data_IF_640546944690
#
_entry.id   IF_640546944690
#
_cell.length_a   1.000
_cell.length_b   1.000
_cell.length_c   1.000
_cell.angle_alpha   90.00
_cell.angle_beta   90.00
_cell.angle_gamma   90.00
#
_symmetry.space_group_name_H-M   'P 1'
#
loop_
_entity.id
_entity.type
_entity.pdbx_description
1 polymer ?
#
# COMPACT_ATOMS: atom_id res chain seq x y z
N UNK A 1 9.16 -31.74 -11.49
CA UNK A 1 9.99 -30.33 -11.52
C UNK A 1 9.07 -29.77 -12.29
N UNK A 2 8.46 -28.64 -11.81
CA UNK A 2 8.35 -27.23 -12.28
C UNK A 2 7.65 -26.48 -11.44
N UNK A 3 8.46 -25.75 -10.89
CA UNK A 3 8.72 -24.60 -9.32
C UNK A 3 8.60 -23.62 -10.59
N UNK A 4 7.05 -23.10 -10.74
CA UNK A 4 7.00 -21.73 -11.51
C UNK A 4 7.06 -20.73 -10.79
N UNK A 5 8.23 -19.75 -10.20
CA UNK A 5 8.52 -18.59 -10.08
C UNK A 5 7.58 -17.68 -10.13
N UNK A 6 6.25 -17.34 -9.72
CA UNK A 6 5.61 -16.45 -9.95
C UNK A 6 6.54 -15.08 -9.00
N UNK A 7 7.06 -14.18 -10.08
CA UNK A 7 7.99 -13.29 -9.27
C UNK A 7 6.95 -12.43 -9.56
N UNK A 8 6.07 -11.75 -8.71
CA UNK A 8 5.52 -10.57 -8.86
C UNK A 8 6.15 -9.30 -8.85
N UNK A 9 6.59 -9.36 -10.08
CA UNK A 9 6.92 -7.67 -9.89
C UNK A 9 6.04 -6.75 -10.29
N UNK A 10 5.85 -6.19 -9.35
CA UNK A 10 5.01 -4.83 -9.43
C UNK A 10 5.14 -3.80 -8.18
N UNK A 11 6.48 -3.61 -7.32
CA UNK A 11 6.66 -2.59 -6.98
C UNK A 11 8.02 -2.01 -7.61
N UNK A 12 7.54 -0.95 -8.76
CA UNK A 12 8.39 -0.08 -9.20
C UNK A 12 7.88 0.22 -10.47
N UNK A 13 7.10 1.57 -10.58
CA UNK A 13 7.06 2.36 -11.82
C UNK A 13 5.94 3.50 -10.97
N UNK A 14 6.25 4.02 -10.02
CA UNK A 14 5.19 5.66 -9.59
C UNK A 14 6.57 6.55 -9.30
N UNK A 15 7.62 6.75 -9.98
CA UNK A 15 8.53 7.92 -9.33
C UNK A 15 8.35 9.01 -9.62
N UNK A 16 7.98 9.81 -8.95
CA UNK A 16 7.76 11.63 -9.10
C UNK A 16 6.92 11.71 -10.22
N UNK A 17 5.99 12.39 -9.79
CA UNK A 17 5.23 13.78 -10.28
C UNK A 17 5.30 14.84 -9.50
N UNK A 18 6.35 15.86 -8.89
CA UNK A 18 5.90 17.20 -8.26
C UNK A 18 4.48 18.11 -9.18
N UNK A 19 3.77 18.19 -8.50
CA UNK A 19 2.71 19.29 -8.75
C UNK A 19 2.49 20.23 -7.83
N UNK A 20 3.16 21.57 -8.19
CA UNK A 20 2.79 22.35 -7.30
C UNK A 20 1.34 22.91 -7.12
N UNK A 21 1.04 23.79 -6.31
CA UNK A 21 -0.59 23.69 -5.53
C UNK A 21 -1.43 24.33 -6.53
N UNK A 22 -2.51 23.74 -5.95
CA UNK A 22 -3.88 24.69 -6.66
C UNK A 22 -4.84 23.61 -5.26
N UNK A 23 -5.10 24.77 -4.48
CA UNK A 23 -6.23 24.55 -3.03
C UNK A 23 -7.49 24.34 -4.42
N UNK A 24 -8.28 23.23 -4.69
CA UNK A 24 -9.16 23.06 -5.21
C UNK A 24 -9.88 22.33 -3.70
N UNK A 25 -11.50 22.59 -3.91
CA UNK A 25 -12.14 21.63 -2.71
C UNK A 25 -11.94 20.20 -2.78
N UNK A 26 -12.36 20.40 -1.43
CA UNK A 26 -12.05 19.05 -0.70
C UNK A 26 -13.22 17.68 -1.17
N UNK A 27 -12.94 16.85 -2.32
CA UNK A 27 -13.33 16.18 -2.95
C UNK A 27 -13.44 14.62 -2.61
N UNK A 28 -13.81 14.02 -2.07
CA UNK A 28 -13.27 12.49 -2.02
C UNK A 28 -12.11 12.12 -2.28
N UNK A 29 -10.79 12.31 -1.27
CA UNK A 29 -9.54 12.10 -1.51
C UNK A 29 -9.36 11.28 0.42
N UNK A 30 -8.81 10.34 0.61
CA UNK A 30 -8.14 9.55 1.37
C UNK A 30 -6.67 10.30 1.73
N UNK A 31 -6.43 10.11 2.92
CA UNK A 31 -5.33 10.27 3.35
C UNK A 31 -4.46 9.54 3.68
N UNK A 32 -3.45 9.19 2.47
CA UNK A 32 -2.80 8.24 2.25
C UNK A 32 -1.10 8.43 3.28
N UNK A 33 -0.98 9.09 3.73
CA UNK A 33 0.16 9.85 4.45
C UNK A 33 1.20 8.52 5.87
N UNK A 34 -0.16 8.14 5.97
CA UNK A 34 0.53 6.92 7.33
C UNK A 34 0.56 6.09 6.68
N UNK A 35 0.06 5.41 5.11
CA UNK A 35 0.90 4.06 4.56
C UNK A 35 2.04 4.82 3.92
N UNK A 36 2.44 5.80 3.25
CA UNK A 36 3.61 6.63 2.43
C UNK A 36 4.42 6.41 3.36
N UNK A 37 4.59 6.57 5.45
CA UNK A 37 5.15 6.66 6.26
C UNK A 37 6.03 5.66 6.36
N UNK A 38 4.72 4.48 5.86
CA UNK A 38 5.16 2.79 6.34
C UNK A 38 6.40 2.28 5.29
N UNK A 39 5.69 2.54 4.07
CA UNK A 39 6.46 2.11 2.70
C UNK A 39 7.92 2.83 2.59
N UNK A 40 8.20 4.04 3.47
CA UNK A 40 9.49 4.48 3.41
C UNK A 40 10.27 4.04 4.39
N UNK A 41 9.65 3.76 5.64
CA UNK A 41 10.24 3.09 6.80
C UNK A 41 10.48 1.69 6.52
N UNK A 42 10.16 0.37 5.86
CA UNK A 42 10.04 -0.78 5.77
C UNK A 42 10.59 -1.22 4.23
N UNK A 43 10.23 -0.18 3.31
CA UNK A 43 10.49 -0.61 1.71
C UNK A 43 11.94 0.09 1.48
N UNK A 44 13.01 -0.78 0.83
CA UNK A 44 14.04 0.01 0.23
C UNK A 44 14.06 0.67 -1.01
N UNK A 45 15.15 1.50 -1.84
CA UNK A 45 14.77 1.96 -3.04
C UNK A 45 15.10 0.50 -4.33
N UNK A 46 15.47 -0.31 -4.08
CA UNK A 46 15.10 -1.63 -4.68
C UNK A 46 13.54 -2.35 -4.56
N UNK A 47 12.32 -1.98 -3.97
CA UNK A 47 11.42 -2.15 -3.48
C UNK A 47 11.23 -3.64 -2.97
N UNK A 48 12.44 -3.80 -1.94
CA UNK A 48 12.79 -5.17 -1.06
C UNK A 48 11.75 -4.68 0.09
N UNK A 49 11.37 -5.67 0.75
CA UNK A 49 10.10 -5.29 2.07
C UNK A 49 11.15 -5.96 3.35
N UNK A 50 11.48 -4.89 4.16
CA UNK A 50 12.05 -5.57 5.42
C UNK A 50 10.71 -6.11 6.58
N UNK A 51 10.54 -7.07 6.55
CA UNK A 51 9.14 -7.67 7.04
C UNK A 51 9.57 -8.36 8.48
N UNK A 52 10.66 -8.10 8.36
CA UNK A 52 11.45 -8.87 10.09
C UNK A 52 11.31 -7.14 10.52
N UNK A 53 11.67 -5.89 10.22
CA UNK A 53 11.29 -4.99 11.07
C UNK A 53 9.55 -4.41 11.15
N UNK A 54 9.24 -4.97 9.69
CA UNK A 54 7.58 -4.48 9.93
C UNK A 54 6.73 -5.04 10.99
N UNK A 55 6.89 -6.32 11.31
CA UNK A 55 6.64 -7.27 11.72
C UNK A 55 6.07 -6.10 13.32
N UNK A 56 7.13 -5.67 13.92
CA UNK A 56 7.26 -4.89 14.80
C UNK A 56 5.88 -3.75 15.56
N UNK A 57 5.71 -3.88 14.32
CA UNK A 57 5.02 -2.10 13.74
C UNK A 57 3.37 -2.70 12.93
N UNK A 58 3.33 -3.75 12.88
CA UNK A 58 2.02 -4.51 12.77
C UNK A 58 0.50 -3.68 12.95
N UNK A 59 0.34 -3.09 13.64
CA UNK A 59 -0.87 -2.11 14.47
C UNK A 59 -0.77 -1.17 13.70
N UNK A 60 0.37 -0.10 13.44
CA UNK A 60 0.36 0.94 12.46
C UNK A 60 -0.34 0.43 10.95
N UNK A 61 0.38 -0.88 10.41
CA UNK A 61 -0.42 -1.16 9.30
C UNK A 61 -1.74 -1.61 9.14
N UNK A 62 -2.50 -2.21 9.99
CA UNK A 62 -3.79 -2.14 10.78
C UNK A 62 -4.82 -1.38 10.62
N UNK A 63 -3.82 -0.45 11.21
CA UNK A 63 -4.70 0.94 11.84
C UNK A 63 -4.80 1.76 10.40
N UNK A 64 -3.76 1.76 9.57
CA UNK A 64 -4.30 2.11 7.87
C UNK A 64 -5.59 1.27 7.05
N UNK A 65 -5.39 0.29 7.16
CA UNK A 65 -6.04 -0.69 6.87
C UNK A 65 -7.69 -0.35 6.97
N UNK A 66 -7.83 -0.65 8.63
CA UNK A 66 -8.90 0.22 9.06
C UNK A 66 -9.63 1.66 8.84
N UNK A 67 -8.40 2.41 8.38
CA UNK A 67 -9.13 4.06 8.04
C UNK A 67 -10.00 3.46 6.49
N UNK A 68 -9.17 3.01 5.74
CA UNK A 68 -9.81 2.33 4.39
C UNK A 68 -11.08 1.82 4.49
N UNK A 69 -11.04 0.83 5.45
CA UNK A 69 -12.61 0.16 5.72
C UNK A 69 -13.71 0.92 5.79
N UNK A 70 -13.41 1.91 6.37
CA UNK A 70 -14.19 3.14 6.85
C UNK A 70 -14.61 4.09 5.88
N UNK A 71 -13.83 3.97 4.81
CA UNK A 71 -13.78 5.64 3.78
C UNK A 71 -13.65 4.97 2.48
N UNK A 72 -15.03 3.99 1.91
CA UNK A 72 -14.78 3.54 0.77
C UNK A 72 -14.89 4.32 -0.07
N UNK A 73 -14.34 4.35 -1.38
CA UNK A 73 -14.45 5.40 -2.50
C UNK A 73 -15.78 5.39 -2.63
N UNK A 74 -16.80 6.81 -3.25
CA UNK A 74 -18.14 7.20 -3.71
C UNK A 74 -17.89 7.05 -5.19
N UNK A 75 -19.27 6.77 -5.99
CA UNK A 75 -19.05 6.88 -7.44
C UNK A 75 -18.87 8.30 -7.68
N UNK A 76 -18.73 9.38 -6.55
CA UNK A 76 -18.86 10.70 -7.03
C UNK A 76 -17.20 11.20 -7.42
N UNK A 77 -16.34 10.54 -6.40
CA UNK A 77 -15.02 10.63 -6.35
C UNK A 77 -14.49 10.42 -8.05
N UNK A 78 -13.40 11.17 -8.59
CA UNK A 78 -12.59 11.12 -9.32
C UNK A 78 -11.56 10.17 -9.74
N UNK A 79 -11.83 9.26 -10.78
CA UNK A 79 -11.70 7.60 -11.27
C UNK A 79 -9.71 7.45 -10.33
N UNK A 80 -8.96 8.29 -11.26
CA UNK A 80 -7.78 8.00 -10.40
C UNK A 80 -7.69 8.22 -8.81
N UNK A 81 -8.71 8.80 -7.68
CA UNK A 81 -8.90 9.24 -6.33
C UNK A 81 -9.44 7.35 -6.36
N UNK A 82 -10.54 6.85 -6.63
CA UNK A 82 -11.01 5.15 -6.65
C UNK A 82 -9.83 4.63 -6.88
N UNK A 83 -9.16 4.81 -8.21
CA UNK A 83 -7.84 3.80 -8.60
C UNK A 83 -7.16 3.84 -7.49
N UNK A 84 -6.15 4.69 -7.44
CA UNK A 84 -5.52 4.92 -6.22
C UNK A 84 -5.90 4.04 -4.73
N UNK A 85 -7.29 4.55 -4.17
CA UNK A 85 -7.43 3.93 -3.38
C UNK A 85 -7.36 2.43 -3.03
N UNK A 86 -7.92 1.75 -4.45
CA UNK A 86 -7.71 -0.17 -4.10
C UNK A 86 -6.41 -0.32 -4.52
N UNK A 87 -5.71 0.37 -5.34
CA UNK A 87 -4.16 0.01 -5.58
C UNK A 87 -3.26 -0.22 -3.90
N UNK A 88 -3.82 0.93 -3.12
CA UNK A 88 -3.37 1.02 -1.83
C UNK A 88 -4.03 -0.11 -0.99
N UNK A 89 -4.79 -0.33 -0.96
CA UNK A 89 -5.81 -1.20 -0.12
C UNK A 89 -5.11 -2.82 -0.30
N UNK A 90 -4.94 -2.65 -1.68
CA UNK A 90 -4.73 -4.31 -2.07
C UNK A 90 -3.19 -4.35 -1.69
N UNK A 91 -2.03 -3.57 -2.00
CA UNK A 91 -0.74 -3.54 -1.48
C UNK A 91 -0.56 -3.27 -0.09
N UNK A 92 -1.34 -2.50 0.53
CA UNK A 92 -1.57 -3.13 2.31
C UNK A 92 -1.67 -4.18 2.27
N UNK A 93 -3.28 -4.84 2.28
CA UNK A 93 -3.86 -6.31 2.73
C UNK A 93 -2.61 -7.26 2.04
N UNK A 94 -1.82 -6.80 1.07
CA UNK A 94 -0.83 -8.19 1.23
C UNK A 94 0.11 -8.45 1.89
N UNK A 95 0.72 -7.12 2.47
CA UNK A 95 1.83 -6.97 3.33
C UNK A 95 1.12 -7.43 4.50
N UNK A 96 -0.19 -6.82 4.99
CA UNK A 96 -0.76 -7.40 6.14
C UNK A 96 -0.79 -8.79 6.47
N UNK A 97 -1.11 -9.63 5.09
CA UNK A 97 -1.11 -11.46 4.34
C UNK A 97 0.33 -11.30 5.41
N UNK A 98 1.22 -11.34 4.84
CA UNK A 98 2.46 -11.69 4.78
C UNK A 98 2.59 -11.51 6.27
N UNK A 99 2.70 -10.47 7.19
CA UNK A 99 2.90 -10.52 8.25
C UNK A 99 2.49 -11.32 9.38
N UNK A 100 1.05 -11.46 9.37
CA UNK A 100 0.13 -12.36 9.55
C UNK A 100 0.62 -13.95 9.53
N UNK A 101 1.85 -14.19 8.82
CA UNK A 101 2.20 -15.87 8.29
C UNK A 101 3.49 -15.44 8.50
N UNK A 102 4.55 -14.30 8.70
CA UNK A 102 5.84 -14.60 8.99
C UNK A 102 6.42 -15.22 10.26
N UNK A 103 7.29 -16.06 9.69
CA UNK A 103 7.97 -16.28 8.35
C UNK A 103 7.36 -17.60 7.47
N UNK A 104 7.25 -16.90 6.43
CA UNK A 104 6.88 -17.70 5.23
C UNK A 104 7.28 -18.31 3.87
N UNK A 105 7.66 -19.38 3.44
CA UNK A 105 8.42 -19.68 2.30
C UNK A 105 7.29 -18.94 0.88
N UNK A 106 6.04 -18.77 0.77
CA UNK A 106 5.84 -17.88 -0.09
C UNK A 106 4.08 -17.71 0.32
N UNK A 107 3.67 -16.89 -0.90
CA UNK A 107 2.17 -16.65 -0.49
C UNK A 107 1.48 -17.55 -1.86
N UNK A 108 -0.06 -17.74 -1.23
CA UNK A 108 -0.69 -18.33 -2.49
C UNK A 108 -1.76 -16.98 -2.76
#
# INVERSE_FOLDING_TARGET
MKKTNMILFLVGLFFNLGIEGSAKAQTGKVDHRSWNSLLQKHVNTKGVVNYVEWKKEETALNTYINMLSTNTPKETWPDNERLSFWMNLYNASTIALILENYPLKSIR
#
